data_IF_862286510218
#
_entry.id   IF_862286510218
#
_cell.length_a   1.000
_cell.length_b   1.000
_cell.length_c   1.000
_cell.angle_alpha   90.00
_cell.angle_beta   90.00
_cell.angle_gamma   90.00
#
_symmetry.space_group_name_H-M   'P 1'
#
loop_
_entity.id
_entity.type
_entity.pdbx_description
1 polymer ?
#
# COMPACT_ATOMS: atom_id res chain seq x y z
N UNK A 1 -5.84 12.80 0.43
CA UNK A 1 -5.66 13.79 1.64
C UNK A 1 -6.62 13.09 2.80
N UNK A 2 -5.72 12.37 3.76
CA UNK A 2 -6.27 11.90 5.08
C UNK A 2 -7.75 13.09 6.14
N UNK A 3 -8.53 12.78 6.48
CA UNK A 3 -9.69 13.30 6.97
C UNK A 3 -8.79 14.12 8.25
N UNK A 4 -9.68 14.95 8.54
CA UNK A 4 -8.74 15.89 9.96
C UNK A 4 -9.26 14.54 10.72
N UNK A 5 -8.04 14.46 11.65
CA UNK A 5 -7.47 13.36 12.62
C UNK A 5 -6.92 14.03 13.85
N UNK A 6 -6.92 13.26 14.92
CA UNK A 6 -6.26 13.47 16.03
C UNK A 6 -5.62 12.80 17.17
N UNK A 7 -4.91 12.69 17.60
CA UNK A 7 -4.19 11.92 18.70
C UNK A 7 -3.17 12.15 19.67
N UNK A 8 -3.78 11.92 21.27
CA UNK A 8 -2.99 12.22 21.91
C UNK A 8 -3.04 13.77 22.83
N UNK A 9 -2.70 14.98 23.55
CA UNK A 9 -3.13 15.88 24.25
C UNK A 9 -2.56 17.22 23.31
N UNK A 10 -3.68 17.59 23.20
CA UNK A 10 -3.40 19.19 22.79
C UNK A 10 -4.03 20.36 23.39
N UNK A 11 -3.74 21.13 23.04
CA UNK A 11 -4.23 22.74 23.67
C UNK A 11 -5.45 22.91 23.28
N UNK A 12 -6.46 23.80 24.01
CA UNK A 12 -7.93 24.10 23.18
C UNK A 12 -8.07 25.16 21.93
N UNK A 13 -6.99 25.98 21.72
CA UNK A 13 -6.40 26.77 20.28
C UNK A 13 -5.02 26.05 20.00
N UNK A 14 -4.87 26.76 18.46
CA UNK A 14 -3.50 26.57 18.27
C UNK A 14 -2.95 27.46 18.65
N UNK A 15 -1.84 27.62 18.77
CA UNK A 15 -0.02 28.50 19.84
C UNK A 15 -0.83 29.05 20.72
N UNK A 16 -1.30 28.51 21.60
CA UNK A 16 -1.20 29.13 23.10
C UNK A 16 -0.64 28.75 23.81
N UNK A 17 0.16 28.60 25.61
CA UNK A 17 0.50 28.26 26.45
C UNK A 17 -0.16 26.81 26.60
N UNK A 18 0.85 25.40 26.20
CA UNK A 18 0.67 24.36 26.62
C UNK A 18 1.79 23.70 27.05
N UNK A 19 1.45 23.51 28.70
CA UNK A 19 2.22 23.53 29.81
C UNK A 19 2.58 21.69 30.03
N UNK A 20 4.16 21.25 29.88
CA UNK A 20 3.92 20.20 30.25
C UNK A 20 3.73 19.94 31.98
N UNK A 21 3.84 18.98 32.69
CA UNK A 21 3.87 18.56 33.97
C UNK A 21 4.93 19.02 35.12
N UNK A 22 5.71 19.22 34.59
CA UNK A 22 7.21 20.01 35.21
C UNK A 22 7.16 21.54 35.13
N UNK A 23 6.12 22.22 34.31
CA UNK A 23 5.84 23.60 34.21
C UNK A 23 6.30 24.40 32.61
N UNK A 24 7.12 23.74 32.53
CA UNK A 24 7.77 23.68 30.86
C UNK A 24 6.72 23.84 29.84
N UNK A 25 6.80 24.61 28.77
CA UNK A 25 5.95 24.20 27.26
C UNK A 25 6.42 23.24 27.02
N UNK A 26 5.52 22.72 26.28
CA UNK A 26 5.51 21.64 24.94
C UNK A 26 6.24 22.41 23.48
N UNK A 27 6.97 22.33 22.77
CA UNK A 27 6.99 22.71 21.77
C UNK A 27 6.40 22.11 20.37
N UNK A 28 5.74 23.47 19.67
CA UNK A 28 4.53 23.35 19.27
C UNK A 28 5.65 23.40 17.08
N UNK A 29 4.70 22.31 16.46
CA UNK A 29 5.66 21.99 14.93
C UNK A 29 4.31 22.12 14.11
N UNK A 30 4.49 23.29 13.37
CA UNK A 30 3.29 22.94 12.10
C UNK A 30 3.92 22.76 11.12
N UNK A 31 3.73 21.08 10.97
CA UNK A 31 4.07 20.63 9.89
C UNK A 31 3.19 20.45 8.87
N UNK A 32 3.84 21.18 7.66
CA UNK A 32 2.73 21.29 6.36
C UNK A 32 3.68 21.34 5.14
N UNK A 33 2.85 21.44 4.43
CA UNK A 33 2.88 21.47 2.73
C UNK A 33 2.82 22.82 2.04
N UNK A 34 3.33 22.97 0.94
CA UNK A 34 3.29 24.13 -0.19
C UNK A 34 2.91 25.81 1.02
N UNK A 35 3.80 25.84 2.13
CA UNK A 35 4.26 27.39 2.46
C UNK A 35 2.88 27.44 2.88
N UNK A 36 2.18 26.64 3.76
CA UNK A 36 0.48 26.78 4.17
C UNK A 36 -0.63 26.99 3.69
N UNK A 37 -0.24 26.89 1.94
CA UNK A 37 -1.54 26.51 1.71
C UNK A 37 -2.49 24.82 1.66
N UNK A 38 -1.47 24.34 1.98
CA UNK A 38 -1.04 22.73 1.65
C UNK A 38 -1.60 22.30 2.62
N UNK A 39 -2.29 20.59 2.64
CA UNK A 39 -2.42 20.08 4.89
C UNK A 39 -1.57 20.09 5.33
N UNK A 40 -1.86 20.51 6.57
CA UNK A 40 -1.20 20.38 7.59
C UNK A 40 -1.62 20.03 8.88
N UNK A 41 -0.48 19.62 10.00
CA UNK A 41 -0.29 18.76 10.98
C UNK A 41 -0.04 19.87 12.16
N UNK A 42 -0.10 19.95 13.30
CA UNK A 42 0.10 20.33 14.34
C UNK A 42 0.74 19.69 15.23
N UNK A 43 2.02 19.57 15.61
CA UNK A 43 2.53 18.25 17.08
C UNK A 43 3.08 19.32 17.77
N UNK A 44 3.13 18.49 19.07
CA UNK A 44 3.56 19.09 20.03
C UNK A 44 4.40 18.16 20.65
N UNK A 45 5.35 18.86 20.99
CA UNK A 45 6.96 17.44 21.15
C UNK A 45 7.56 18.19 22.53
N UNK A 46 7.83 16.96 23.43
CA UNK A 46 8.59 17.04 24.28
C UNK A 46 9.72 18.12 24.44
N UNK A 47 10.56 18.05 23.78
CA UNK A 47 11.69 18.74 23.02
C UNK A 47 11.63 19.14 21.73
N UNK A 48 11.98 20.53 21.62
CA UNK A 48 12.00 21.22 20.38
C UNK A 48 12.64 20.14 19.51
N UNK A 49 11.91 19.74 18.31
CA UNK A 49 12.25 19.11 16.94
C UNK A 49 13.52 19.54 15.73
N UNK A 50 13.73 21.13 16.98
CA UNK A 50 15.51 21.44 16.14
C UNK A 50 16.85 21.07 16.64
N UNK A 51 16.37 20.54 18.48
CA UNK A 51 17.48 20.39 18.90
C UNK A 51 18.18 18.73 18.80
N UNK A 52 18.90 19.29 17.63
CA UNK A 52 20.17 18.39 17.40
C UNK A 52 21.80 18.85 17.34
N UNK A 53 22.38 17.71 17.49
CA UNK A 53 23.86 17.45 17.88
C UNK A 53 24.56 17.60 17.57
N UNK A 54 24.66 16.80 15.94
CA UNK A 54 25.27 16.41 15.03
C UNK A 54 24.99 16.32 13.57
N UNK A 55 25.48 16.59 12.63
CA UNK A 55 25.18 15.93 11.39
C UNK A 55 26.46 15.13 10.11
N UNK A 56 26.11 14.69 9.29
CA UNK A 56 27.43 14.32 8.45
C UNK A 56 26.64 13.85 7.11
N UNK A 57 27.24 13.57 6.02
CA UNK A 57 27.20 13.26 5.08
C UNK A 57 27.11 11.92 5.03
N UNK A 58 26.31 10.99 4.62
CA UNK A 58 26.23 9.49 4.58
C UNK A 58 26.22 9.01 3.16
N UNK A 59 25.63 9.12 1.75
CA UNK A 59 25.52 8.46 0.51
C UNK A 59 24.82 9.00 -0.46
N UNK A 60 25.14 9.13 -1.65
CA UNK A 60 24.52 9.19 -3.11
C UNK A 60 23.05 8.45 -3.14
N UNK A 61 21.73 9.00 -3.51
CA UNK A 61 20.37 7.86 -3.97
C UNK A 61 20.54 8.82 -5.14
N UNK A 62 21.28 8.95 -6.27
CA UNK A 62 21.33 9.97 -7.24
C UNK A 62 20.95 8.85 -8.40
N UNK A 63 20.00 8.28 -8.61
CA UNK A 63 19.49 7.48 -9.76
C UNK A 63 20.34 7.65 -11.07
N UNK A 64 20.78 6.06 -11.87
CA UNK A 64 21.60 6.51 -12.66
C UNK A 64 20.42 5.24 -14.17
N UNK A 65 19.53 6.11 -14.79
CA UNK A 65 18.51 5.98 -15.93
C UNK A 65 18.96 5.02 -17.00
N UNK A 66 19.24 4.63 -17.48
CA UNK A 66 20.03 3.00 -18.96
C UNK A 66 18.69 3.53 -19.87
N UNK A 67 19.15 3.23 -21.42
CA UNK A 67 18.45 2.55 -22.39
C UNK A 67 17.65 3.73 -22.60
N UNK A 68 17.42 5.23 -22.44
CA UNK A 68 16.23 6.39 -22.55
C UNK A 68 15.87 6.14 -23.67
N UNK A 69 16.50 6.13 -24.99
CA UNK A 69 16.25 5.93 -26.20
C UNK A 69 15.41 5.25 -26.36
N UNK A 70 15.63 3.98 -25.96
CA UNK A 70 14.80 2.44 -26.40
C UNK A 70 13.75 2.01 -26.05
N UNK A 71 12.82 2.31 -27.50
CA UNK A 71 11.11 1.91 -26.81
C UNK A 71 11.01 0.15 -27.15
N UNK A 72 10.97 -0.43 -26.15
CA UNK A 72 10.92 -1.81 -26.16
C UNK A 72 9.67 -2.23 -24.79
N UNK A 73 9.15 -3.05 -24.80
CA UNK A 73 8.25 -3.74 -23.89
C UNK A 73 9.13 -4.63 -22.86
N UNK A 74 9.03 -4.59 -21.33
CA UNK A 74 9.85 -5.24 -20.83
C UNK A 74 9.37 -6.01 -19.33
N UNK A 75 9.65 -6.55 -19.24
CA UNK A 75 9.64 -7.90 -18.36
C UNK A 75 10.35 -8.02 -17.09
N UNK A 76 10.68 -7.53 -16.15
CA UNK A 76 11.30 -7.82 -15.27
C UNK A 76 11.13 -8.98 -14.13
N UNK A 77 11.71 -9.67 -14.15
CA UNK A 77 11.58 -10.87 -13.04
C UNK A 77 12.07 -10.54 -11.45
N UNK A 78 11.54 -9.60 -10.79
CA UNK A 78 12.15 -9.28 -9.68
C UNK A 78 12.02 -10.47 -8.28
N UNK A 79 11.63 -11.28 -8.73
CA UNK A 79 11.28 -12.36 -7.23
C UNK A 79 12.66 -12.94 -7.31
N UNK A 80 13.93 -12.89 -8.20
CA UNK A 80 15.31 -13.46 -7.84
C UNK A 80 16.12 -12.11 -7.37
N UNK A 81 15.95 -11.01 -6.96
CA UNK A 81 16.09 -10.04 -6.61
C UNK A 81 16.87 -10.52 -5.01
N UNK A 82 18.36 -10.50 -4.87
CA UNK A 82 19.16 -10.78 -3.78
C UNK A 82 18.05 -10.25 -2.19
N UNK A 83 18.09 -10.82 -1.18
CA UNK A 83 17.97 -9.90 0.29
C UNK A 83 19.41 -9.52 0.56
N UNK A 84 19.02 -7.91 0.66
CA UNK A 84 20.39 -7.11 1.22
C UNK A 84 20.15 -6.52 1.95
N UNK A 85 20.61 -5.27 3.13
CA UNK A 85 20.15 -4.54 3.58
C UNK A 85 19.25 -4.37 4.66
N UNK A 86 18.59 -2.94 5.08
CA UNK A 86 17.75 -2.81 5.62
C UNK A 86 16.24 -2.29 4.62
N UNK A 87 15.22 -1.69 5.34
CA UNK A 87 13.86 -1.73 5.07
C UNK A 87 14.23 0.00 3.84
N UNK A 88 15.36 0.71 4.66
CA UNK A 88 15.52 1.61 3.13
C UNK A 88 16.63 1.32 2.47
N UNK A 89 17.75 0.98 2.53
CA UNK A 89 19.12 0.70 2.14
C UNK A 89 19.15 -0.40 1.34
N UNK A 90 18.28 -1.12 1.56
CA UNK A 90 17.83 -2.57 1.06
C UNK A 90 17.01 -2.02 -0.73
N UNK A 91 16.29 -1.32 -0.88
CA UNK A 91 15.82 -0.76 -1.79
C UNK A 91 16.52 -0.81 -3.01
N UNK A 92 15.95 -1.35 -4.29
CA UNK A 92 16.84 -1.41 -5.64
C UNK A 92 15.71 -0.93 -6.59
N UNK A 93 16.03 0.23 -7.00
CA UNK A 93 15.08 1.07 -7.79
C UNK A 93 15.28 0.34 -8.97
N UNK A 94 13.97 0.26 -9.78
CA UNK A 94 13.74 -0.66 -11.07
C UNK A 94 13.87 0.41 -12.26
N UNK A 95 12.60 1.18 -11.73
CA UNK A 95 12.32 2.62 -13.40
C UNK A 95 12.32 3.25 -12.74
N UNK A 96 12.45 4.66 -13.25
CA UNK A 96 11.76 5.96 -12.48
C UNK A 96 12.06 6.79 -13.26
N UNK A 97 11.63 8.03 -13.18
CA UNK A 97 11.74 9.25 -13.89
C UNK A 97 11.57 10.56 -12.94
N UNK A 98 11.84 11.63 -13.41
CA UNK A 98 11.49 12.91 -12.58
C UNK A 98 10.40 13.09 -11.80
N UNK A 99 9.77 12.68 -11.97
CA UNK A 99 8.23 12.39 -11.36
C UNK A 99 7.64 11.27 -10.25
N UNK A 100 8.95 10.25 -10.39
CA UNK A 100 8.31 9.15 -9.37
C UNK A 100 9.48 8.05 -10.05
N UNK A 101 9.47 7.46 -8.87
CA UNK A 101 10.31 6.04 -8.77
C UNK A 101 10.30 5.05 -8.52
N UNK A 102 10.16 3.89 -8.79
CA UNK A 102 9.72 2.30 -8.55
C UNK A 102 10.99 1.20 -7.75
N UNK A 103 10.76 0.88 -6.74
CA UNK A 103 12.00 0.20 -6.46
C UNK A 103 11.32 -1.35 -5.41
N UNK A 104 11.93 -2.04 -5.75
CA UNK A 104 11.44 -3.36 -4.90
C UNK A 104 12.67 -3.61 -3.49
N UNK A 105 12.45 -4.03 -2.60
CA UNK A 105 13.15 -4.24 -1.59
C UNK A 105 12.96 -5.24 -0.75
N UNK A 106 13.78 -6.37 -0.16
CA UNK A 106 13.92 -7.40 -0.09
C UNK A 106 15.08 -7.20 1.62
N UNK A 107 14.75 -7.09 2.71
CA UNK A 107 15.38 -6.55 3.78
C UNK A 107 15.86 -7.61 3.98
N UNK A 108 16.91 -7.79 4.90
CA UNK A 108 17.64 -8.58 5.89
C UNK A 108 18.30 -8.26 6.96
N UNK A 109 18.21 -6.67 6.81
CA UNK A 109 18.46 -5.88 8.49
C UNK A 109 17.56 -5.78 9.06
N UNK A 110 17.73 -5.47 10.10
CA UNK A 110 16.27 -4.64 11.37
C UNK A 110 17.18 -2.95 11.12
N UNK A 111 16.01 -2.03 10.58
CA UNK A 111 16.50 -1.03 10.65
C UNK A 111 17.09 -0.18 12.26
N UNK A 112 18.29 0.52 12.51
CA UNK A 112 18.75 0.38 13.57
C UNK A 112 18.49 2.36 13.62
N UNK A 113 17.79 2.62 12.73
CA UNK A 113 17.91 4.48 13.12
C UNK A 113 16.24 4.76 12.30
N UNK A 114 16.36 5.53 12.91
CA UNK A 114 15.12 6.47 12.03
C UNK A 114 15.17 7.16 10.94
N UNK A 115 14.12 7.31 9.58
CA UNK A 115 14.36 7.87 8.45
C UNK A 115 13.77 8.89 8.36
N UNK A 116 14.07 9.86 7.36
CA UNK A 116 12.65 10.73 7.06
C UNK A 116 13.00 10.86 5.39
N UNK A 117 12.41 10.59 4.94
CA UNK A 117 12.25 11.56 3.04
C UNK A 117 11.52 12.66 3.25
N UNK A 118 12.58 13.69 3.15
CA UNK A 118 12.47 15.12 2.40
C UNK A 118 12.52 15.60 1.40
N UNK A 119 12.14 14.30 0.17
CA UNK A 119 12.00 14.18 -1.15
C UNK A 119 10.50 14.94 -1.45
N UNK A 120 10.45 12.85 -0.95
CA UNK A 120 9.29 12.76 -1.93
C UNK A 120 7.86 11.79 -0.45
N UNK A 121 6.85 11.64 -1.04
CA UNK A 121 6.19 11.29 -0.58
C UNK A 121 6.50 9.59 -0.72
N UNK A 122 6.24 8.45 0.11
CA UNK A 122 6.63 7.16 -0.18
C UNK A 122 5.02 6.64 -0.01
N UNK A 123 4.87 5.69 -0.97
CA UNK A 123 4.09 4.77 -1.14
C UNK A 123 4.57 3.38 -0.96
N UNK A 124 4.32 2.32 0.39
CA UNK A 124 4.86 1.18 0.40
C UNK A 124 4.03 -0.01 0.31
N UNK A 125 4.25 -0.52 -0.67
CA UNK A 125 3.20 -1.76 -0.86
C UNK A 125 3.83 -3.18 -0.43
N UNK A 126 3.09 -3.34 0.64
CA UNK A 126 3.68 -4.96 1.10
C UNK A 126 3.61 -6.10 0.57
N UNK A 127 4.30 -6.69 -0.17
CA UNK A 127 4.13 -8.19 -0.68
C UNK A 127 3.97 -8.92 -0.01
N UNK A 128 4.97 -9.22 1.16
CA UNK A 128 5.34 -9.98 2.57
C UNK A 128 5.84 -9.35 3.54
N UNK A 129 5.59 -10.38 4.37
CA UNK A 129 5.83 -9.66 5.55
C UNK A 129 4.82 -8.62 6.60
N UNK A 130 5.15 -8.49 7.82
CA UNK A 130 4.52 -7.64 9.03
C UNK A 130 4.94 -7.00 9.83
N UNK A 131 4.52 -6.00 10.31
CA UNK A 131 5.28 -5.37 11.64
C UNK A 131 4.15 -3.94 11.71
N UNK A 132 5.18 -3.25 12.02
CA UNK A 132 5.13 -1.88 12.86
C UNK A 132 5.77 -0.77 11.97
N UNK A 133 5.27 0.31 11.98
CA UNK A 133 5.86 1.64 11.40
C UNK A 133 5.54 2.62 12.27
N UNK A 134 6.57 3.37 13.13
CA UNK A 134 6.46 4.16 14.21
C UNK A 134 7.01 5.03 13.90
N UNK A 135 6.24 6.14 14.13
CA UNK A 135 6.43 7.48 13.44
C UNK A 135 5.83 8.98 14.80
N UNK A 136 6.63 9.97 14.13
CA UNK A 136 5.94 11.17 14.98
C UNK A 136 4.46 11.68 15.42
N UNK A 137 3.66 10.96 14.41
CA UNK A 137 2.29 10.51 14.53
C UNK A 137 1.52 9.29 15.08
N UNK A 138 2.46 8.67 15.64
CA UNK A 138 1.95 7.42 16.15
C UNK A 138 2.52 6.14 15.81
N UNK A 139 1.83 4.78 16.08
CA UNK A 139 2.13 3.40 15.42
C UNK A 139 1.07 2.98 14.29
N UNK A 140 1.72 2.71 13.45
CA UNK A 140 0.98 2.03 12.27
C UNK A 140 1.63 0.31 11.99
N UNK A 141 0.56 -0.56 12.40
CA UNK A 141 0.28 -2.03 12.21
C UNK A 141 0.00 -2.10 10.45
N UNK A 142 1.33 -2.20 9.96
CA UNK A 142 1.24 -3.45 8.44
C UNK A 142 1.77 -5.22 8.24
N UNK A 143 0.70 -5.35 7.27
CA UNK A 143 0.97 -6.76 6.60
C UNK A 143 0.89 -7.10 5.46
N UNK A 144 0.66 -7.93 4.80
CA UNK A 144 0.72 -8.30 3.53
C UNK A 144 -0.27 -7.43 2.60
N UNK A 145 -0.14 -7.38 2.25
CA UNK A 145 -0.97 -6.51 0.95
C UNK A 145 -1.23 -4.72 1.48
N UNK A 146 -0.75 -4.09 2.05
CA UNK A 146 -0.87 -3.03 2.87
C UNK A 146 -0.11 -2.10 1.78
N UNK A 147 -0.84 -1.32 1.46
CA UNK A 147 0.23 0.07 1.00
C UNK A 147 0.26 0.70 2.73
N UNK A 148 0.97 1.43 2.70
CA UNK A 148 1.62 2.39 3.70
C UNK A 148 1.84 3.17 2.69
N UNK A 149 0.75 4.40 2.86
CA UNK A 149 1.37 6.11 2.34
C UNK A 149 2.31 6.88 3.92
N UNK A 150 3.39 7.17 3.05
CA UNK A 150 3.66 8.15 4.37
C UNK A 150 4.27 9.01 3.80
N UNK A 151 3.55 10.40 4.03
CA UNK A 151 4.11 11.58 3.68
C UNK A 151 5.03 12.22 4.27
N UNK A 152 5.17 13.45 2.99
CA UNK A 152 7.21 13.56 2.99
C UNK A 152 7.20 14.57 4.09
N UNK A 153 8.46 14.16 4.78
CA UNK A 153 9.27 14.75 6.10
C UNK A 153 9.13 14.04 7.29
N UNK A 154 7.74 12.97 7.44
CA UNK A 154 7.45 12.13 8.45
C UNK A 154 8.84 11.03 8.87
N UNK A 155 8.89 11.74 10.26
CA UNK A 155 10.21 10.71 10.67
C UNK A 155 9.52 9.14 11.19
N UNK A 156 10.01 8.50 10.67
CA UNK A 156 9.46 7.11 10.71
C UNK A 156 11.02 5.92 10.88
N UNK A 157 10.25 4.84 11.79
CA UNK A 157 11.36 3.70 11.91
C UNK A 157 10.33 1.83 11.35
N UNK A 158 10.79 1.35 10.66
CA UNK A 158 9.92 0.29 10.83
C UNK A 158 10.59 -0.97 11.10
N UNK A 159 9.49 -1.65 11.71
CA UNK A 159 9.92 -2.93 12.55
C UNK A 159 9.41 -3.94 11.72
N UNK A 160 10.09 -4.70 11.18
CA UNK A 160 9.21 -6.17 11.12
C UNK A 160 9.23 -7.19 12.10
N UNK A 161 8.09 -7.78 12.00
CA UNK A 161 8.24 -8.89 13.26
C UNK A 161 8.81 -10.48 12.48
N UNK A 162 9.76 -10.59 13.47
CA UNK A 162 10.21 -12.43 13.05
C UNK A 162 9.38 -12.83 12.11
N UNK A 163 9.95 -13.66 11.13
CA UNK A 163 9.29 -14.48 9.93
C UNK A 163 9.10 -16.03 10.74
N UNK A 164 7.76 -16.40 10.41
CA UNK A 164 7.49 -17.90 10.98
C UNK A 164 8.23 -18.54 10.16
N UNK A 165 8.44 -19.79 10.59
CA UNK A 165 9.09 -21.33 9.69
C UNK A 165 7.70 -21.58 8.57
N UNK A 166 8.13 -20.97 7.46
CA UNK A 166 7.11 -21.44 6.35
C UNK A 166 6.67 -19.83 5.68
N UNK A 167 6.65 -19.28 6.33
CA UNK A 167 6.34 -18.03 5.91
C UNK A 167 7.62 -17.55 4.93
N UNK A 168 7.39 -16.60 3.67
CA UNK A 168 7.88 -15.66 3.09
C UNK A 168 8.71 -14.58 3.37
N UNK A 169 9.84 -14.34 3.00
CA UNK A 169 10.73 -13.56 3.88
C UNK A 169 9.73 -11.90 3.42
N UNK A 170 9.98 -10.70 4.04
CA UNK A 170 9.88 -9.70 4.06
C UNK A 170 9.93 -9.01 2.58
N UNK A 171 9.06 -8.84 1.59
CA UNK A 171 8.96 -8.00 0.33
C UNK A 171 8.22 -7.60 0.13
N UNK A 172 8.60 -5.98 -0.41
CA UNK A 172 7.94 -5.13 -0.49
C UNK A 172 8.09 -4.16 -1.64
N UNK A 173 7.17 -2.97 -2.30
CA UNK A 173 7.05 -2.06 -3.49
C UNK A 173 7.57 -0.68 -3.19
N UNK A 174 8.44 -0.11 -3.36
CA UNK A 174 8.18 1.33 -2.99
C UNK A 174 7.79 2.40 -4.16
N UNK A 175 6.93 2.96 -4.07
CA UNK A 175 6.38 4.49 -5.12
C UNK A 175 7.16 5.26 -4.75
N UNK A 176 7.57 6.07 -4.98
CA UNK A 176 8.21 7.26 -4.18
C UNK A 176 8.00 8.45 -5.35
N UNK A 177 7.30 9.52 -5.14
CA UNK A 177 6.97 10.68 -5.60
C UNK A 177 7.96 11.62 -5.37
N UNK A 178 8.42 11.78 -6.78
CA UNK A 178 9.81 12.96 -7.05
C UNK A 178 9.37 14.63 -7.03
N UNK A 179 10.40 15.35 -6.83
CA UNK A 179 10.05 16.87 -6.69
C UNK A 179 9.10 17.27 -6.09
N UNK A 180 8.77 16.60 -4.98
CA UNK A 180 7.99 17.33 -4.12
C UNK A 180 6.37 17.05 -4.86
N UNK A 181 6.12 16.18 -5.07
CA UNK A 181 4.60 15.55 -5.43
C UNK A 181 3.92 14.76 -4.48
N UNK A 182 2.90 14.63 -4.31
CA UNK A 182 2.19 14.25 -2.60
C UNK A 182 0.82 13.33 -3.82
N UNK A 183 0.99 12.08 -2.97
CA UNK A 183 0.48 10.86 -3.13
C UNK A 183 -1.39 10.76 -2.41
N UNK A 184 -2.14 11.12 -3.15
CA UNK A 184 -3.57 11.32 -2.83
C UNK A 184 -4.39 10.60 -3.32
N UNK A 185 -5.66 10.63 -2.60
CA UNK A 185 -7.10 9.71 -3.28
C UNK A 185 -7.00 10.45 -4.91
N UNK A 186 -7.58 10.42 -5.91
CA UNK A 186 -7.82 10.14 -7.08
C UNK A 186 -8.97 11.47 -6.95
N UNK A 187 -9.09 12.55 -7.66
CA UNK A 187 -9.71 13.38 -7.45
C UNK A 187 -11.46 12.97 -7.81
N UNK A 188 -11.27 12.43 -8.66
CA UNK A 188 -12.80 11.79 -8.56
C UNK A 188 -13.66 10.91 -8.15
N UNK A 189 -12.87 10.65 -6.74
CA UNK A 189 -13.52 9.91 -5.89
C UNK A 189 -13.58 10.86 -4.55
N UNK A 190 -13.04 12.31 -4.79
CA UNK A 190 -13.32 13.31 -3.81
C UNK A 190 -13.87 13.99 -3.98
N UNK A 191 -15.13 14.07 -2.77
CA UNK A 191 -16.43 15.51 -2.91
C UNK A 191 -15.35 16.91 -3.34
N UNK A 192 -15.82 17.77 -4.01
CA UNK A 192 -15.25 18.99 -4.51
C UNK A 192 -15.23 20.10 -3.58
N UNK A 193 -16.59 20.08 -2.70
CA UNK A 193 -16.55 20.81 -1.53
C UNK A 193 -15.81 20.53 -0.30
N UNK A 194 -16.05 19.41 -0.06
CA UNK A 194 -15.72 18.60 1.22
C UNK A 194 -14.26 17.67 1.01
N UNK A 195 -14.26 17.61 2.24
CA UNK A 195 -12.63 16.50 2.11
C UNK A 195 -12.96 14.81 2.74
N UNK A 196 -14.41 14.45 1.64
CA UNK A 196 -14.74 13.70 1.79
C UNK A 196 -14.69 12.55 0.98
N UNK A 197 -14.78 11.62 0.88
CA UNK A 197 -14.66 10.27 -0.55
C UNK A 197 -16.44 10.54 -0.56
N UNK A 198 -16.80 9.96 -1.91
CA UNK A 198 -17.80 10.16 -2.66
C UNK A 198 -18.52 8.59 -2.35
N UNK A 199 -19.73 8.58 -2.77
CA UNK A 199 -20.39 6.87 -2.26
C UNK A 199 -19.73 6.02 -3.49
N UNK A 200 -19.71 6.65 -4.58
CA UNK A 200 -18.84 5.81 -5.20
C UNK A 200 -17.83 5.15 -5.32
N UNK A 201 -16.81 6.08 -4.69
CA UNK A 201 -15.66 5.73 -4.49
C UNK A 201 -15.44 4.21 -4.14
N UNK A 202 -14.36 3.74 -4.59
CA UNK A 202 -13.96 2.05 -4.67
C UNK A 202 -13.33 1.70 -2.71
N UNK A 203 -13.13 2.43 -2.27
CA UNK A 203 -12.66 2.65 -0.67
C UNK A 203 -12.83 3.92 -0.12
N UNK A 204 -13.43 3.73 1.17
CA UNK A 204 -13.45 5.28 2.11
C UNK A 204 -12.52 5.25 3.15
N UNK A 205 -12.84 6.47 3.98
CA UNK A 205 -12.11 6.37 5.14
C UNK A 205 -12.09 5.70 6.17
N UNK A 206 -12.91 4.60 6.51
CA UNK A 206 -13.15 3.56 6.92
C UNK A 206 -11.95 2.07 6.98
N UNK A 207 -11.54 2.61 5.66
CA UNK A 207 -11.00 1.18 5.40
C UNK A 207 -9.17 2.02 5.79
N UNK A 208 -9.29 3.60 5.76
CA UNK A 208 -7.70 3.87 6.37
C UNK A 208 -7.63 3.82 7.71
N UNK A 209 -6.53 2.63 8.02
CA UNK A 209 -6.01 2.75 9.78
C UNK A 209 -5.10 3.85 9.62
N UNK A 210 -5.48 4.54 10.69
CA UNK A 210 -5.01 5.27 10.51
C UNK A 210 -3.24 5.36 12.58
N UNK A 211 -2.81 6.34 12.54
CA UNK A 211 -1.85 6.27 14.08
C UNK A 211 -2.33 6.08 14.75
N UNK A 212 -1.88 4.73 15.88
CA UNK A 212 -2.46 4.65 17.28
C UNK A 212 -1.42 4.80 18.45
N UNK A 213 -1.87 4.65 19.32
CA UNK A 213 -0.98 4.46 20.23
C UNK A 213 0.23 3.41 20.51
N UNK A 214 1.37 3.05 21.00
CA UNK A 214 1.73 4.34 21.36
C UNK A 214 2.35 5.46 20.35
N UNK A 215 2.19 6.85 21.07
CA UNK A 215 2.47 7.93 20.03
C UNK A 215 3.84 8.28 20.98
N UNK A 216 3.95 8.33 22.18
CA UNK A 216 5.26 9.50 22.78
C UNK A 216 6.24 8.27 23.03
N UNK A 217 7.67 8.64 23.24
CA UNK A 217 9.04 7.78 23.54
C UNK A 217 9.57 9.36 24.18
N UNK A 218 9.71 9.38 25.42
CA UNK A 218 10.33 10.74 26.45
C UNK A 218 11.58 9.87 26.72
N UNK A 219 12.59 10.12 26.11
CA UNK A 219 14.11 9.02 26.02
C UNK A 219 15.36 10.09 26.14
N UNK A 220 16.54 10.58 26.68
CA UNK A 220 17.34 11.28 26.16
C UNK A 220 18.01 10.13 25.51
N UNK A 221 19.38 10.28 25.26
CA UNK A 221 20.09 8.95 24.20
C UNK A 221 20.93 9.91 22.92
N UNK A 222 21.14 9.18 22.13
CA UNK A 222 22.14 9.62 20.69
C UNK A 222 21.47 8.80 19.77
N UNK A 223 20.28 9.55 18.97
CA UNK A 223 19.36 8.99 17.89
C UNK A 223 19.94 9.34 16.47
N UNK A 224 19.65 8.51 15.69
CA UNK A 224 20.56 9.04 14.64
C UNK A 224 19.03 9.08 13.78
N UNK A 225 18.56 9.99 12.68
CA UNK A 225 18.00 10.14 12.41
C UNK A 225 18.41 10.48 10.69
N UNK A 226 18.20 9.50 9.77
CA UNK A 226 18.52 9.75 8.48
C UNK A 226 17.52 10.71 7.18
N UNK A 227 17.97 11.61 6.74
CA UNK A 227 17.09 12.66 6.09
C UNK A 227 17.94 12.75 4.58
N UNK A 228 16.66 11.91 3.54
CA UNK A 228 16.90 12.03 2.27
C UNK A 228 16.38 13.11 1.41
N UNK A 229 17.32 14.17 0.89
CA UNK A 229 16.83 15.22 0.19
C UNK A 229 17.86 15.12 -0.69
N UNK A 230 17.59 16.18 -2.16
CA UNK A 230 18.34 16.50 -3.02
C UNK A 230 19.27 15.03 -3.76
N UNK A 231 18.78 14.25 -3.40
CA UNK A 231 19.77 13.31 -4.31
C UNK A 231 20.55 12.32 -3.63
N UNK A 232 20.34 12.94 -1.76
CA UNK A 232 21.62 12.07 -1.00
C UNK A 232 20.68 11.74 0.24
N UNK A 233 21.50 11.12 1.43
CA UNK A 233 21.06 11.07 2.65
C UNK A 233 22.09 11.55 3.72
N UNK A 234 21.82 12.29 4.37
CA UNK A 234 22.43 12.67 5.56
C UNK A 234 21.93 12.25 6.95
N UNK A 235 22.96 12.11 7.79
CA UNK A 235 22.66 11.31 9.50
C UNK A 235 22.65 12.77 10.26
N UNK A 236 21.58 12.99 10.96
CA UNK A 236 21.63 13.48 11.95
C UNK A 236 21.54 13.09 13.13
N UNK A 237 21.85 13.50 14.11
CA UNK A 237 22.21 13.25 15.90
C UNK A 237 20.92 13.96 16.56
N UNK A 238 20.22 13.52 17.12
CA UNK A 238 19.53 13.72 17.98
C UNK A 238 19.34 13.43 19.40
N UNK A 239 19.71 14.68 20.37
CA UNK A 239 19.62 14.05 21.66
C UNK A 239 18.33 13.52 22.17
N UNK A 240 17.57 13.70 22.09
CA UNK A 240 16.22 12.93 22.60
C UNK A 240 15.51 12.28 21.61
N UNK A 241 14.83 11.06 21.49
CA UNK A 241 14.12 10.19 20.67
C UNK A 241 12.97 11.24 19.81
N UNK A 242 13.44 10.85 18.19
CA UNK A 242 12.72 11.85 17.08
C UNK A 242 11.05 11.61 17.49
N UNK A 243 10.72 10.54 18.51
CA UNK A 243 9.21 10.21 18.15
C UNK A 243 8.55 10.69 19.66
N UNK A 244 8.82 11.96 19.53
CA UNK A 244 8.59 12.38 21.37
C UNK A 244 7.31 13.23 21.22
N UNK A 245 6.38 13.17 20.39
CA UNK A 245 5.12 14.09 20.76
C UNK A 245 4.63 13.61 21.52
N UNK A 246 3.80 14.09 22.55
CA UNK A 246 2.55 14.46 23.04
C UNK A 246 0.71 13.85 22.60
N UNK A 247 1.29 14.76 21.22
CA UNK A 247 0.10 14.81 20.66
C UNK A 247 0.24 15.89 19.11
N UNK A 248 -1.16 15.51 18.56
CA UNK A 248 -1.51 16.42 17.59
C UNK A 248 -2.64 16.32 16.54
N UNK A 249 -2.96 17.08 15.82
CA UNK A 249 -3.93 16.98 15.20
C UNK A 249 -3.93 17.61 14.05
N UNK A 250 -4.51 17.71 12.74
CA UNK A 250 -4.51 17.93 11.06
C UNK A 250 -4.61 17.17 10.37
N UNK A 251 -4.78 17.01 8.89
CA UNK A 251 -4.99 16.67 7.79
C UNK A 251 -3.65 15.97 7.11
N UNK A 252 -2.36 15.57 7.45
CA UNK A 252 -0.90 15.90 6.84
C UNK A 252 -0.58 14.53 7.81
N UNK A 253 -0.57 13.37 7.72
CA UNK A 253 -0.47 12.28 8.64
C UNK A 253 -0.05 10.88 8.03
N UNK A 254 0.67 9.89 8.66
CA UNK A 254 0.42 8.71 7.15
C UNK A 254 -0.26 7.81 8.25
N UNK A 255 -0.82 6.74 7.06
CA UNK A 255 -1.73 5.89 6.92
C UNK A 255 -1.61 4.58 6.30
N UNK A 256 -2.50 3.27 6.82
CA UNK A 256 -2.47 2.07 6.20
C UNK A 256 -3.80 1.84 5.40
N UNK A 257 -3.81 1.32 3.80
CA UNK A 257 -4.73 1.06 3.28
C UNK A 257 -4.63 -0.82 3.04
N UNK A 258 -5.51 -1.14 2.97
CA UNK A 258 -5.15 -2.59 2.50
C UNK A 258 -6.03 -2.78 1.23
N UNK A 259 -5.22 -3.45 0.13
CA UNK A 259 -5.67 -3.81 -1.20
C UNK A 259 -7.20 -4.66 -1.50
N UNK A 260 -6.75 -4.67 0.00
CA UNK A 260 -8.26 -6.29 0.00
C UNK A 260 -10.04 -5.77 0.16
N UNK A 261 -9.64 -4.20 0.51
CA UNK A 261 -10.61 -3.66 1.13
C UNK A 261 -11.01 -2.88 0.13
N UNK A 262 -10.57 -2.77 -1.13
CA UNK A 262 -10.30 -2.18 -2.39
C UNK A 262 -11.63 -2.95 -2.97
N UNK A 263 -12.89 -1.89 -2.94
CA UNK A 263 -13.94 -2.07 -3.74
C UNK A 263 -14.02 -1.99 -5.45
N UNK A 264 -13.83 -3.22 -5.87
CA UNK A 264 -13.56 -2.86 -7.78
C UNK A 264 -14.69 -2.55 -8.15
N UNK A 265 -14.71 -1.32 -9.15
CA UNK A 265 -15.99 -1.00 -9.56
C UNK A 265 -16.14 -1.78 -10.97
N UNK A 266 -17.32 -2.45 -10.80
CA UNK A 266 -17.33 -3.39 -12.45
C UNK A 266 -18.22 -2.95 -13.38
N UNK A 267 -18.81 -2.95 -14.60
CA UNK A 267 -20.23 -2.50 -15.63
C UNK A 267 -20.08 -3.94 -16.29
N UNK A 268 -21.54 -3.97 -17.35
CA UNK A 268 -21.98 -4.48 -18.07
C UNK A 268 -20.98 -5.05 -19.32
N UNK A 269 -20.06 -4.05 -19.51
CA UNK A 269 -18.97 -4.14 -20.25
C UNK A 269 -17.61 -3.52 -19.71
N UNK A 270 -16.56 -4.45 -20.59
CA UNK A 270 -15.31 -3.59 -19.63
C UNK A 270 -15.07 -2.19 -19.34
N UNK A 271 -14.47 -2.43 -18.06
CA UNK A 271 -14.50 -1.01 -17.56
C UNK A 271 -12.65 -0.44 -17.97
N UNK A 272 -12.47 0.83 -17.90
CA UNK A 272 -11.13 1.32 -18.32
C UNK A 272 -10.54 1.24 -17.20
N UNK A 273 -9.55 1.13 -16.81
CA UNK A 273 -8.02 1.66 -15.69
C UNK A 273 -8.80 2.45 -15.26
N UNK A 274 -8.93 3.35 -14.79
CA UNK A 274 -9.52 4.62 -13.63
C UNK A 274 -10.09 3.78 -13.42
N UNK A 275 -10.81 3.51 -13.67
CA UNK A 275 -12.05 2.55 -12.27
C UNK A 275 -11.09 1.60 -11.38
N UNK A 276 -9.81 1.27 -11.69
CA UNK A 276 -8.81 0.83 -10.50
C UNK A 276 -7.83 1.71 -10.08
N UNK A 277 -8.22 2.92 -10.08
CA UNK A 277 -6.77 3.83 -9.13
C UNK A 277 -7.13 4.21 -7.53
N UNK A 278 -6.38 4.18 -7.12
CA UNK A 278 -6.21 3.63 -5.74
C UNK A 278 -5.54 5.20 -5.58
N UNK A 279 -4.20 5.45 -5.90
CA UNK A 279 -3.80 6.97 -5.23
C UNK A 279 -3.42 7.94 -6.97
N UNK A 280 -3.48 9.22 -6.53
CA UNK A 280 -2.51 9.90 -7.44
C UNK A 280 -1.77 10.97 -6.75
N UNK A 281 -0.73 11.04 -8.12
CA UNK A 281 0.16 12.20 -7.82
C UNK A 281 0.15 13.49 -8.72
N UNK A 282 1.03 13.84 -8.76
CA UNK A 282 1.79 14.46 -9.98
C UNK A 282 2.32 14.20 -11.39
N UNK A 283 2.10 13.94 -12.01
CA UNK A 283 2.45 12.89 -13.57
C UNK A 283 2.59 11.59 -13.18
N UNK A 284 1.39 10.75 -12.06
CA UNK A 284 1.22 9.34 -12.06
C UNK A 284 0.05 9.09 -11.62
N UNK A 285 -0.48 7.62 -11.28
CA UNK A 285 -1.11 7.26 -11.11
C UNK A 285 -0.87 5.48 -10.37
N UNK A 286 -1.53 5.24 -9.50
CA UNK A 286 -1.08 4.39 -8.40
C UNK A 286 -2.82 3.11 -8.51
N UNK A 287 -2.42 2.20 -9.33
CA UNK A 287 -4.02 1.79 -9.90
C UNK A 287 -4.33 -0.03 -9.05
N UNK A 288 -4.91 -0.47 -8.59
CA UNK A 288 -5.64 -1.78 -7.58
C UNK A 288 -6.36 -2.85 -8.45
N UNK A 289 -5.55 -3.97 -9.41
CA UNK A 289 -6.23 -4.63 -9.91
C UNK A 289 -6.72 -5.81 -9.23
N UNK A 290 -7.54 -5.69 -9.22
CA UNK A 290 -8.10 -6.79 -7.45
C UNK A 290 -9.11 -7.72 -8.27
N UNK A 291 -9.22 -9.10 -7.71
CA UNK A 291 -9.92 -9.98 -7.59
C UNK A 291 -11.42 -9.68 -7.80
N UNK A 292 -12.23 -9.92 -8.47
CA UNK A 292 -13.60 -9.41 -9.06
C UNK A 292 -14.87 -10.55 -10.13
N UNK A 293 -15.96 -10.34 -9.73
CA UNK A 293 -16.65 -10.59 -11.49
C UNK A 293 -15.92 -9.52 -11.99
N UNK A 294 -15.71 -10.42 -13.56
CA UNK A 294 -16.35 -9.75 -14.71
C UNK A 294 -17.45 -9.18 -15.62
N UNK A 295 -16.78 -8.84 -16.57
CA UNK A 295 -18.09 -8.02 -17.35
C UNK A 295 -19.40 -8.80 -17.85
N UNK A 296 -20.28 -8.30 -17.52
CA UNK A 296 -21.57 -9.22 -17.33
C UNK A 296 -22.62 -9.07 -18.43
N UNK A 297 -22.09 -8.62 -19.64
CA UNK A 297 -22.91 -8.86 -20.65
C UNK A 297 -22.66 -10.13 -21.54
N UNK A 298 -23.57 -10.75 -22.15
CA UNK A 298 -23.59 -11.92 -22.82
C UNK A 298 -22.64 -12.40 -23.27
N UNK A 299 -22.15 -11.28 -24.32
CA UNK A 299 -21.14 -11.49 -25.50
C UNK A 299 -19.93 -10.02 -25.17
N UNK A 300 -19.42 -10.34 -23.47
CA UNK A 300 -18.72 -9.55 -23.13
C UNK A 300 -16.93 -10.35 -23.46
N UNK A 301 -15.77 -9.41 -24.13
CA UNK A 301 -14.64 -9.67 -23.95
C UNK A 301 -14.00 -9.26 -22.50
N UNK A 302 -13.78 -10.14 -21.75
CA UNK A 302 -13.28 -10.27 -20.31
C UNK A 302 -11.86 -10.04 -19.86
N UNK A 303 -11.16 -9.61 -21.08
CA UNK A 303 -9.88 -9.32 -20.81
C UNK A 303 -9.76 -7.71 -21.28
N UNK A 304 -8.35 -7.02 -21.23
CA UNK A 304 -8.62 -5.72 -21.98
C UNK A 304 -8.61 -6.03 -23.40
N UNK A 305 -8.63 -4.87 -23.87
CA UNK A 305 -8.43 -4.48 -25.00
C UNK A 305 -6.97 -4.36 -25.68
N UNK A 306 -6.92 -4.59 -26.75
CA UNK A 306 -5.46 -4.34 -27.38
C UNK A 306 -5.29 -2.60 -27.62
N UNK A 307 -4.73 -2.05 -26.79
CA UNK A 307 -5.03 -0.19 -26.62
C UNK A 307 -3.15 0.05 -27.31
N UNK A 308 -2.91 0.80 -27.96
CA UNK A 308 -1.72 2.18 -27.83
C UNK A 308 -2.07 3.40 -26.67
N UNK A 309 -1.92 3.10 -25.53
CA UNK A 309 -1.50 4.56 -24.72
C UNK A 309 -0.80 5.74 -25.33
N UNK A 310 -1.22 6.45 -25.85
CA UNK A 310 0.18 7.65 -26.57
C UNK A 310 0.99 8.68 -25.69
N UNK A 311 0.17 8.46 -24.16
CA UNK A 311 0.61 9.79 -23.21
C UNK A 311 1.03 8.70 -22.16
N UNK A 312 1.42 7.74 -22.04
CA UNK A 312 1.24 7.24 -20.34
C UNK A 312 2.34 5.45 -20.71
N UNK A 313 3.26 5.64 -20.37
CA UNK A 313 4.01 4.66 -19.66
C UNK A 313 3.27 3.64 -18.91
N UNK A 314 3.03 2.56 -18.80
CA UNK A 314 2.28 0.98 -17.63
C UNK A 314 3.20 0.19 -17.23
N UNK A 315 3.16 0.27 -15.93
CA UNK A 315 4.37 -0.56 -15.17
C UNK A 315 2.77 -1.51 -14.34
N UNK A 316 2.80 -2.69 -14.43
CA UNK A 316 2.33 -3.83 -13.78
C UNK A 316 3.24 -4.38 -12.64
N UNK A 317 2.97 -4.35 -11.49
CA UNK A 317 3.99 -5.26 -10.56
C UNK A 317 2.58 -6.67 -10.22
N UNK A 318 2.80 -7.88 -10.47
CA UNK A 318 2.48 -8.94 -9.95
C UNK A 318 2.03 -9.44 -8.65
N UNK A 319 1.42 -9.40 -8.00
CA UNK A 319 0.85 -9.87 -6.82
C UNK A 319 1.00 -10.98 -6.46
N UNK A 320 -0.44 -11.72 -6.27
CA UNK A 320 -0.91 -13.19 -6.63
C UNK A 320 -1.79 -13.15 -8.00
N UNK A 321 -2.63 -14.81 -7.78
CA UNK A 321 -3.15 -15.06 -8.60
C UNK A 321 -3.12 -15.46 -9.82
N UNK A 322 -4.15 -15.84 -10.79
CA UNK A 322 -3.79 -16.41 -12.52
C UNK A 322 -3.99 -15.16 -13.26
N UNK A 323 -2.56 -15.05 -13.75
CA UNK A 323 -2.49 -13.68 -14.67
C UNK A 323 -3.20 -14.16 -16.71
N UNK A 324 -4.55 -14.56 -16.48
CA UNK A 324 -4.77 -15.16 -17.79
C UNK A 324 -4.94 -14.71 -19.14
N UNK A 325 -4.68 -12.95 -18.72
CA UNK A 325 -4.40 -12.06 -19.80
C UNK A 325 -2.76 -12.15 -20.67
N UNK A 326 -2.13 -12.87 -19.62
CA UNK A 326 -0.83 -12.79 -19.51
C UNK A 326 0.35 -14.09 -19.38
N UNK A 327 0.98 -14.42 -20.63
CA UNK A 327 1.90 -15.84 -20.17
C UNK A 327 3.53 -15.53 -19.66
N UNK A 328 3.75 -16.25 -19.28
CA UNK A 328 4.87 -16.07 -18.34
C UNK A 328 5.10 -15.05 -17.23
N UNK A 329 4.27 -14.46 -17.00
CA UNK A 329 4.29 -13.55 -15.58
C UNK A 329 4.26 -14.56 -14.68
N UNK A 330 4.91 -13.94 -13.25
CA UNK A 330 5.14 -14.79 -12.03
C UNK A 330 4.74 -13.81 -11.21
N UNK A 331 4.33 -14.47 -9.64
CA UNK A 331 4.55 -13.49 -8.72
C UNK A 331 5.99 -12.28 -8.60
N UNK A 332 5.76 -11.39 -8.65
CA UNK A 332 7.24 -10.21 -8.29
C UNK A 332 7.45 -10.14 -9.64
N UNK A 333 6.69 -10.20 -10.69
CA UNK A 333 7.33 -9.39 -11.56
C UNK A 333 6.85 -8.03 -12.06
N UNK A 334 7.71 -7.69 -12.97
CA UNK A 334 6.90 -6.04 -13.53
C UNK A 334 7.28 -6.01 -14.74
N UNK A 335 5.93 -5.66 -15.36
CA UNK A 335 5.94 -5.53 -17.00
C UNK A 335 6.06 -4.00 -17.29
N UNK A 336 6.73 -2.85 -17.80
CA UNK A 336 6.64 -2.15 -18.85
C UNK A 336 6.23 -1.95 -20.50
N UNK A 337 5.04 -1.26 -20.45
CA UNK A 337 4.54 -1.06 -21.48
C UNK A 337 4.63 0.36 -21.70
N UNK A 338 5.88 0.90 -22.61
CA UNK A 338 6.06 2.59 -23.29
C UNK A 338 5.07 2.87 -24.18
N UNK A 339 4.41 4.39 -23.72
CA UNK A 339 3.77 5.14 -24.18
C UNK A 339 4.26 4.76 -25.64
N UNK A 340 3.15 4.99 -26.68
CA UNK A 340 3.15 4.87 -28.15
C UNK A 340 3.64 3.68 -28.40
N UNK A 341 3.70 2.47 -28.03
CA UNK A 341 3.60 0.96 -28.25
C UNK A 341 2.45 0.13 -27.90
N UNK A 342 1.95 -0.21 -29.10
CA UNK A 342 0.34 -0.93 -28.79
C UNK A 342 0.69 -2.05 -27.69
N UNK A 343 0.03 -2.91 -27.05
CA UNK A 343 -0.16 -3.76 -26.20
C UNK A 343 -1.20 -4.26 -25.69
N UNK A 344 -1.57 -5.32 -24.90
CA UNK A 344 -2.60 -5.94 -25.24
C UNK A 344 -2.72 -7.32 -24.65
N UNK A 345 -3.70 -8.30 -24.61
CA UNK A 345 -4.06 -9.91 -24.52
C UNK A 345 -2.86 -10.35 -25.20
N UNK A 346 -2.27 -11.30 -24.69
CA UNK A 346 -1.53 -12.41 -25.59
C UNK A 346 -2.33 -13.25 -26.84
N UNK A 347 -1.29 -13.72 -28.04
CA UNK A 347 -2.41 -14.62 -28.73
C UNK A 347 -3.59 -15.72 -28.14
N UNK A 348 -4.27 -16.18 -28.57
CA UNK A 348 -5.37 -16.89 -28.18
C UNK A 348 -6.31 -16.59 -26.96
N UNK A 349 -5.48 -15.49 -25.98
CA UNK A 349 -6.28 -15.60 -24.50
C UNK A 349 -7.47 -14.98 -24.85
N UNK A 350 -8.27 -14.23 -25.50
CA UNK A 350 -9.10 -13.23 -25.76
C UNK A 350 -10.03 -14.34 -25.76
N UNK A 351 -10.46 -15.33 -26.68
CA UNK A 351 -10.95 -16.61 -27.36
C UNK A 351 -11.24 -17.36 -25.94
N UNK A 352 -9.76 -18.16 -25.08
CA UNK A 352 -10.15 -18.80 -24.39
C UNK A 352 -10.38 -17.99 -23.30
N UNK A 353 -10.68 -17.07 -22.79
CA UNK A 353 -11.36 -16.36 -21.68
C UNK A 353 -12.68 -16.18 -21.42
N UNK A 354 -13.95 -16.28 -22.96
CA UNK A 354 -14.89 -15.76 -23.33
C UNK A 354 -16.08 -16.63 -22.19
N UNK A 355 -16.96 -15.90 -21.26
CA UNK A 355 -17.34 -16.71 -20.52
C UNK A 355 -17.07 -17.01 -19.49
N UNK A 356 -15.60 -16.65 -19.05
CA UNK A 356 -15.27 -16.43 -17.87
C UNK A 356 -15.85 -15.27 -16.52
N UNK A 357 -16.07 -15.64 -16.14
CA UNK A 357 -16.99 -14.98 -15.15
C UNK A 357 -16.25 -13.97 -13.97
N UNK A 358 -15.36 -14.39 -13.12
CA UNK A 358 -14.34 -14.32 -12.66
C UNK A 358 -13.11 -14.25 -12.82
N UNK A 359 -12.30 -13.03 -12.39
CA UNK A 359 -10.50 -12.90 -12.25
C UNK A 359 -10.44 -13.07 -10.14
N UNK A 360 -9.45 -13.87 -10.57
CA UNK A 360 -8.67 -14.10 -8.79
C UNK A 360 -7.20 -12.97 -9.14
N UNK A 361 -6.84 -12.18 -10.49
CA UNK A 361 -5.75 -11.60 -10.39
C UNK A 361 -5.27 -10.40 -9.15
N UNK A 362 -4.31 -10.43 -8.47
CA UNK A 362 -4.15 -8.97 -7.91
C UNK A 362 -3.03 -8.57 -8.37
N UNK A 363 -3.02 -7.04 -8.76
CA UNK A 363 -1.68 -6.17 -9.34
C UNK A 363 -1.88 -5.30 -8.87
N UNK A 364 -0.68 -4.53 -8.44
CA UNK A 364 -0.74 -3.25 -8.49
C UNK A 364 0.21 -2.46 -9.67
N UNK A 365 -0.52 -1.47 -10.42
CA UNK A 365 0.24 -0.47 -11.37
C UNK A 365 0.12 0.66 -11.14
N UNK A 366 1.79 1.17 -11.88
CA UNK A 366 2.12 2.75 -11.67
C UNK A 366 2.12 2.96 -13.18
N UNK A 367 1.23 4.07 -13.59
CA UNK A 367 1.28 4.44 -14.62
C UNK A 367 1.84 5.97 -14.31
N UNK A 368 2.78 6.58 -15.61
CA UNK A 368 3.56 7.68 -15.60
C UNK A 368 3.02 7.97 -16.78
N UNK A 369 2.71 9.84 -16.86
CA UNK A 369 2.45 10.75 -18.05
C UNK A 369 4.11 11.29 -18.85
N UNK A 370 4.94 11.39 -18.06
CA UNK A 370 6.24 11.20 -18.56
C UNK A 370 7.05 9.91 -18.85
N UNK A 371 7.99 9.84 -19.56
CA UNK A 371 8.64 7.90 -19.64
C UNK A 371 9.15 8.07 -18.52
N UNK A 372 9.30 6.36 -18.41
CA UNK A 372 10.18 5.47 -17.50
C UNK A 372 10.87 5.24 -17.97
N UNK A 373 12.10 5.26 -17.37
CA UNK A 373 13.42 5.10 -17.70
C UNK A 373 14.22 3.65 -16.23
N UNK A 374 14.56 2.56 -17.30
CA UNK A 374 15.11 1.33 -16.48
C UNK A 374 16.26 1.95 -15.99
N UNK A 375 16.73 1.28 -14.55
CA UNK A 375 17.97 1.19 -14.28
C UNK A 375 19.00 0.02 -14.94
N UNK A 376 20.61 -0.34 -14.48
CA UNK A 376 20.87 -1.14 -14.55
C UNK A 376 20.38 -2.62 -14.09
N UNK A 377 19.80 -2.39 -12.82
CA UNK A 377 19.45 -3.82 -11.91
C UNK A 377 18.10 -3.88 -12.48
N UNK A 378 17.11 -3.34 -13.51
CA UNK A 378 16.01 -3.67 -14.27
C UNK A 378 16.43 -4.34 -15.44
N UNK A 379 17.37 -4.19 -16.02
CA UNK A 379 18.07 -4.72 -17.61
C UNK A 379 18.87 -5.78 -17.11
N UNK A 380 19.63 -6.42 -15.76
CA UNK A 380 19.66 -7.55 -15.24
C UNK A 380 18.91 -8.59 -14.33
N UNK A 381 17.85 -7.80 -14.58
CA UNK A 381 16.23 -8.34 -14.55
C UNK A 381 15.08 -9.10 -15.37
N UNK A 382 15.52 -8.49 -16.78
CA UNK A 382 14.88 -7.91 -17.24
C UNK A 382 14.89 -9.45 -18.67
N UNK A 383 13.17 -9.97 -19.01
CA UNK A 383 13.63 -11.22 -19.66
C UNK A 383 13.06 -10.76 -21.15
N UNK A 384 14.31 -10.25 -21.87
CA UNK A 384 14.75 -10.32 -23.54
C UNK A 384 14.43 -10.92 -24.29
N UNK A 385 13.19 -12.16 -23.94
CA UNK A 385 12.64 -12.87 -24.58
C UNK A 385 11.10 -12.34 -24.41
N UNK A 386 10.63 -11.22 -23.95
CA UNK A 386 9.04 -11.02 -23.65
C UNK A 386 8.39 -10.07 -24.59
N UNK A 387 8.86 -9.34 -25.62
CA UNK A 387 8.62 -9.04 -27.28
C UNK A 387 8.03 -10.33 -28.03
N UNK A 388 9.02 -11.38 -28.01
CA UNK A 388 8.68 -12.65 -28.95
C UNK A 388 7.54 -13.46 -28.48
N UNK A 389 6.79 -13.08 -26.94
CA UNK A 389 5.17 -13.87 -26.46
C UNK A 389 4.08 -13.51 -27.23
N UNK A 390 4.38 -12.66 -28.12
CA UNK A 390 3.43 -12.18 -28.97
C UNK A 390 3.61 -12.80 -30.56
N UNK A 391 4.53 -13.29 -30.84
CA UNK A 391 5.16 -13.50 -32.11
C UNK A 391 3.99 -15.04 -32.65
N UNK A 392 3.51 -15.90 -31.44
CA UNK A 392 2.59 -17.31 -31.95
C UNK A 392 1.54 -16.81 -32.63
N UNK A 393 0.98 -17.45 -33.99
CA UNK A 393 -0.39 -17.36 -34.15
C UNK A 393 -0.97 -17.40 -33.00
N UNK A 394 -2.51 -16.73 -33.30
CA UNK A 394 -3.95 -16.95 -32.72
C UNK A 394 -4.34 -18.45 -32.22
N UNK A 395 -4.16 -19.27 -33.70
CA UNK A 395 -4.98 -20.10 -33.81
C UNK A 395 -4.34 -21.41 -32.82
N UNK A 396 -3.13 -21.04 -33.17
CA UNK A 396 -2.53 -22.32 -32.88
C UNK A 396 -2.39 -21.90 -30.98
N UNK A 397 -2.07 -20.61 -30.63
CA UNK A 397 -1.93 -20.39 -29.42
C UNK A 397 -3.10 -20.55 -28.46
N UNK A 398 -4.64 -20.82 -28.85
CA UNK A 398 -5.74 -21.04 -28.55
C UNK A 398 -6.24 -22.53 -28.34
N UNK A 399 -5.42 -23.38 -29.66
CA UNK A 399 -5.37 -24.87 -29.01
C UNK A 399 -4.47 -25.39 -28.66
N UNK A 400 -3.20 -25.03 -28.16
CA UNK A 400 -2.64 -25.35 -26.68
C UNK A 400 -3.22 -24.73 -25.55
N UNK A 401 -3.77 -23.41 -25.26
CA UNK A 401 -4.39 -23.13 -23.98
C UNK A 401 -5.81 -24.13 -23.84
N UNK A 402 -6.43 -24.36 -25.10
CA UNK A 402 -7.65 -25.55 -24.72
C UNK A 402 -6.81 -27.07 -24.16
N UNK A 403 -6.12 -27.32 -25.03
CA UNK A 403 -5.42 -28.46 -24.68
C UNK A 403 -4.77 -28.30 -22.65
N UNK A 404 -4.24 -27.29 -22.56
CA UNK A 404 -3.85 -27.14 -21.37
C UNK A 404 -5.00 -27.62 -19.95
N UNK A 405 -6.19 -26.43 -20.37
CA UNK A 405 -7.75 -26.41 -19.68
C UNK A 405 -7.92 -27.89 -19.29
N UNK A 406 -7.74 -28.87 -20.42
CA UNK A 406 -8.06 -30.66 -20.81
C UNK A 406 -7.61 -31.64 -19.68
N UNK A 407 -6.23 -30.87 -19.75
CA UNK A 407 -4.91 -31.41 -18.62
C UNK A 407 -4.09 -31.20 -17.16
N UNK A 408 -5.24 -30.29 -17.10
CA UNK A 408 -5.23 -29.89 -15.61
C UNK A 408 -5.89 -30.61 -15.10
N UNK A 409 -5.59 -31.58 -14.02
CA UNK A 409 -6.52 -31.76 -12.62
C UNK A 409 -7.44 -31.44 -11.73
N UNK A 410 -8.80 -32.01 -12.39
CA UNK A 410 -9.82 -31.22 -11.24
C UNK A 410 -9.19 -30.62 -10.09
N UNK A 411 -9.35 -29.27 -9.54
CA UNK A 411 -8.91 -28.56 -7.95
C UNK A 411 -9.99 -29.53 -7.16
N UNK A 412 -9.55 -30.19 -6.30
CA UNK A 412 -9.72 -30.38 -5.14
C UNK A 412 -11.27 -29.32 -4.96
N UNK A 413 -12.67 -29.68 -4.31
CA UNK A 413 -13.34 -28.76 -4.16
C UNK A 413 -13.41 -28.40 -2.82
N UNK A 414 -13.40 -27.26 -2.59
CA UNK A 414 -13.36 -26.18 -1.31
C UNK A 414 -14.55 -26.65 -0.32
N UNK A 415 -13.68 -27.47 0.92
CA UNK A 415 -15.10 -27.70 1.67
C UNK A 415 -15.25 -26.51 2.41
N UNK A 416 -16.67 -25.94 1.92
CA UNK A 416 -17.23 -25.06 3.24
C UNK A 416 -17.23 -25.25 4.36
N UNK A 417 -16.24 -24.47 4.99
CA UNK A 417 -16.73 -24.75 6.85
C UNK A 417 -17.95 -23.92 7.60
N UNK A 418 -19.41 -24.40 6.25
CA UNK A 418 -20.78 -23.67 7.22
C UNK A 418 -20.76 -24.30 8.38
N UNK A 419 -20.24 -23.81 9.40
CA UNK A 419 -21.02 -23.32 10.97
C UNK A 419 -22.04 -23.73 10.90
N UNK A 420 -23.45 -24.67 10.92
CA UNK A 420 -24.70 -24.65 10.83
C UNK A 420 -24.55 -24.34 12.35
N UNK A 421 -25.10 -23.43 13.39
CA UNK A 421 -25.45 -22.99 14.40
C UNK A 421 -27.30 -23.53 14.66
N UNK A 422 -27.19 -25.10 14.85
CA UNK A 422 -28.09 -26.04 14.89
C UNK A 422 -28.66 -25.67 16.37
N UNK A 423 -29.71 -24.36 16.62
CA UNK A 423 -31.04 -24.57 17.80
C UNK A 423 -31.13 -25.61 18.30
N UNK A 424 -30.88 -26.54 18.70
CA UNK A 424 -32.03 -27.26 20.02
C UNK A 424 -32.92 -26.92 20.72
N UNK A 425 -33.84 -27.78 20.04
CA UNK A 425 -35.20 -27.19 20.72
C UNK A 425 -34.92 -28.40 22.09
N UNK A 426 -35.41 -28.13 22.93
CA UNK A 426 -36.02 -29.41 24.03
C UNK A 426 -36.69 -30.10 23.93
N UNK A 427 -36.73 -31.34 24.60
CA UNK A 427 -37.61 -32.51 24.37
C UNK A 427 -38.28 -32.83 25.37
N UNK A 428 -39.74 -32.31 25.11
CA UNK A 428 -40.85 -32.64 26.57
C UNK A 428 -40.86 -34.06 27.35
N UNK A 429 -40.56 -33.69 28.86
CA UNK A 429 -40.59 -34.61 29.47
C UNK A 429 -41.83 -34.68 30.29
N UNK A 430 -42.38 -35.64 31.13
CA UNK A 430 -43.63 -35.91 31.28
C UNK A 430 -43.47 -35.77 32.98
N UNK A 431 -44.60 -35.26 33.36
CA UNK A 431 -45.22 -34.25 34.59
C UNK A 431 -45.48 -35.82 35.53
N UNK A 432 -44.66 -35.92 36.83
CA UNK A 432 -45.20 -36.47 37.89
C UNK A 432 -45.35 -35.78 39.11
N UNK A 433 -46.62 -35.30 39.91
CA UNK A 433 -46.37 -34.50 41.09
C UNK A 433 -45.88 -35.57 41.93
N UNK A 434 -45.77 -34.43 43.00
CA UNK A 434 -45.88 -34.78 44.97
C UNK A 434 -46.17 -33.27 45.46
N UNK A 435 -46.98 -33.21 45.76
CA UNK A 435 -47.26 -32.26 47.40
C UNK A 435 -46.36 -32.05 48.03
N UNK A 436 -45.95 -30.62 48.48
CA UNK A 436 -46.23 -29.93 49.87
C UNK A 436 -45.07 -28.73 50.09
N UNK A 437 -45.99 -27.88 50.74
CA UNK A 437 -45.52 -27.05 51.71
C UNK A 437 -44.15 -26.16 51.62
N UNK A 438 -43.81 -24.92 51.87
CA UNK A 438 -44.71 -23.73 53.14
C UNK A 438 -43.59 -22.50 52.56
N UNK A 439 -44.34 -21.29 52.84
CA UNK A 439 -43.73 -20.65 53.59
C UNK A 439 -42.65 -19.79 53.13
N UNK A 440 -41.95 -18.41 53.13
CA UNK A 440 -42.71 -17.31 52.94
C UNK A 440 -41.61 -16.25 52.86
N UNK A 441 -41.73 -15.05 52.27
CA UNK A 441 -41.10 -13.64 52.75
C UNK A 441 -39.77 -13.69 52.03
N UNK A 442 -39.37 -12.75 51.68
CA UNK A 442 -39.86 -11.00 51.49
C UNK A 442 -38.27 -10.43 51.33
N UNK A 443 -38.80 -8.91 50.25
CA UNK A 443 -37.56 -7.99 50.03
C UNK A 443 -36.48 -8.40 49.75
N UNK A 444 -35.46 -7.37 49.34
CA UNK A 444 -35.70 -6.01 49.01
C UNK A 444 -34.10 -5.59 48.50
N UNK A 445 -34.04 -4.72 47.69
CA UNK A 445 -32.93 -3.85 47.40
C UNK A 445 -31.65 -4.17 46.80
N UNK A 446 -30.89 -3.57 45.94
CA UNK A 446 -30.88 -2.30 45.30
C UNK A 446 -29.41 -2.24 45.48
N UNK A 447 -28.41 -1.69 44.82
CA UNK A 447 -27.00 -1.27 44.63
C UNK A 447 -26.32 -1.74 43.43
N UNK A 448 -26.21 -1.51 42.58
CA UNK A 448 -25.28 -0.40 41.71
C UNK A 448 -24.02 -0.47 42.18
N UNK A 449 -22.54 -1.07 41.17
CA UNK A 449 -21.92 -0.09 40.49
C UNK A 449 -21.85 0.00 38.62
#
# INVERSE_FOLDING_TARGET
>A
MPYYSKLGKIPSKRHIQFRRPDGGLYSEEVFGTEGFTGPTSTLYHIHPPTQVIGWKPLYSTKVEYVEREVMRMRHVKSAPLPPKGDPITGRVVLFGNKDVEMSVCVPVDAMKYHFKNAAADECIFIHFGKGTVFTQFGALKFGPKDYIVIPKGTIYRMDFDAVADGEAEPRFLVIESVNGSHILPPPRYMSKKTAQFLEHAPYCERDLRTPQLPLTFDKKGSYEVRIKSRDFVHGYTYRYHPLDCVGWDGCYYPYCFNIDDFSPIVGKHHMPPPTHQTFEAHNFVICSFCPRPLDFHPLAVVVPYNHSNLDSDEVLYYVEGNYKARRGIEVGSLSLHPQGIAHGPHPGTVEATLGVTHTNELAVMCDTFAPLFPTQAALDLDDLAYPQSWEEEPEAALARLRAAATAAPAAPAAKSNARVATKKQPTKKKSAASKAKSSSTRAASANTW
#
